data_IF_366596416579
#
_entry.id   IF_366596416579
#
_cell.length_a   1.000
_cell.length_b   1.000
_cell.length_c   1.000
_cell.angle_alpha   90.00
_cell.angle_beta   90.00
_cell.angle_gamma   90.00
#
_symmetry.space_group_name_H-M   'P 1'
#
loop_
_entity.id
_entity.type
_entity.pdbx_description
1 polymer ?
#
# COMPACT_ATOMS: atom_id res chain seq x y z
N UNK A 1 18.57 2.12 26.69
CA UNK A 1 18.10 0.87 26.08
C UNK A 1 16.65 0.89 25.80
N UNK A 2 16.48 0.99 24.55
CA UNK A 2 14.78 0.30 24.91
C UNK A 2 14.86 -0.94 24.67
N UNK A 3 13.73 -1.38 25.43
CA UNK A 3 13.89 -2.70 26.05
C UNK A 3 13.05 -3.32 24.65
N UNK A 4 13.18 -4.49 24.35
CA UNK A 4 12.64 -5.09 23.59
C UNK A 4 10.53 -4.69 23.39
N UNK A 5 10.26 -5.10 24.76
CA UNK A 5 9.06 -4.87 24.84
C UNK A 5 8.44 -2.93 24.68
N UNK A 6 8.97 -1.77 23.99
CA UNK A 6 9.33 -0.73 24.12
C UNK A 6 9.21 -0.38 22.39
N UNK A 7 9.93 -1.52 22.00
CA UNK A 7 9.95 -1.26 20.40
C UNK A 7 8.56 -2.09 20.08
N UNK A 8 8.55 -3.62 20.28
CA UNK A 8 7.37 -4.22 20.41
C UNK A 8 6.02 -3.17 20.28
N UNK A 9 6.13 -2.10 20.96
CA UNK A 9 4.37 -1.11 21.41
C UNK A 9 4.88 -0.18 20.81
N UNK A 10 5.78 0.12 20.14
CA UNK A 10 6.28 1.40 18.81
C UNK A 10 5.82 0.94 17.76
N UNK A 11 6.24 -0.32 17.14
CA UNK A 11 6.03 -0.96 15.77
C UNK A 11 4.48 -1.00 15.58
N UNK A 12 4.17 -1.54 16.70
CA UNK A 12 2.64 -2.54 16.97
C UNK A 12 1.66 -0.60 16.58
N UNK A 13 1.60 0.25 17.70
CA UNK A 13 1.15 1.49 17.64
C UNK A 13 1.34 2.09 16.19
N UNK A 14 2.37 2.06 15.39
CA UNK A 14 2.49 2.52 14.33
C UNK A 14 2.00 2.09 13.22
N UNK A 15 2.04 0.72 13.31
CA UNK A 15 1.28 0.00 12.26
C UNK A 15 0.00 -0.10 12.35
N UNK A 16 -0.79 0.18 13.44
CA UNK A 16 -1.91 0.10 13.88
C UNK A 16 -2.84 1.52 13.24
N UNK A 17 -1.80 2.80 13.45
CA UNK A 17 -1.56 3.88 12.77
C UNK A 17 -1.81 4.24 11.35
N UNK A 18 -0.87 3.64 10.68
CA UNK A 18 -1.25 3.30 9.10
C UNK A 18 -2.18 2.65 9.22
N UNK A 19 -2.64 1.74 9.27
CA UNK A 19 -4.12 0.97 8.94
C UNK A 19 -5.24 1.52 9.18
N UNK A 20 -5.38 2.52 10.04
CA UNK A 20 -6.38 3.10 10.46
C UNK A 20 -6.56 4.11 9.77
N UNK A 21 -5.68 5.01 8.84
CA UNK A 21 -5.79 6.27 7.92
C UNK A 21 -5.23 5.88 6.64
N UNK A 22 -5.67 4.89 6.06
CA UNK A 22 -4.97 4.39 4.65
C UNK A 22 -5.73 5.73 3.63
N UNK A 23 -4.50 6.20 2.66
CA UNK A 23 -5.10 7.07 1.67
C UNK A 23 -5.70 6.77 0.40
N UNK A 24 -6.42 7.47 -0.59
CA UNK A 24 -6.95 7.07 -1.36
C UNK A 24 -7.91 5.32 -1.44
N UNK A 25 -8.51 5.38 -0.72
CA UNK A 25 -9.44 4.35 -0.26
C UNK A 25 -10.88 4.42 -1.27
N UNK A 26 -10.91 3.62 -2.49
CA UNK A 26 -12.31 3.74 -3.45
C UNK A 26 -11.58 2.65 -4.36
N UNK A 27 -12.58 3.21 -5.53
CA UNK A 27 -12.25 2.47 -6.79
C UNK A 27 -12.31 4.39 -7.93
N UNK A 28 -11.32 4.45 -8.83
CA UNK A 28 -11.06 5.50 -9.80
C UNK A 28 -12.18 5.38 -10.34
N UNK A 29 -12.75 6.49 -11.25
CA UNK A 29 -14.19 6.69 -12.12
C UNK A 29 -13.61 5.87 -13.62
N UNK A 30 -12.51 6.10 -13.68
CA UNK A 30 -11.80 6.38 -15.20
C UNK A 30 -10.50 6.01 -15.22
N UNK A 31 -9.87 4.22 -14.61
CA UNK A 31 -8.89 4.25 -14.29
C UNK A 31 -7.97 3.70 -15.95
N UNK A 32 -6.90 3.77 -16.23
CA UNK A 32 -5.59 3.10 -17.46
C UNK A 32 -5.61 1.96 -16.82
N UNK A 33 -5.42 1.79 -15.77
CA UNK A 33 -5.51 0.48 -15.11
C UNK A 33 -6.18 -0.28 -14.03
N UNK A 34 -6.61 -1.57 -13.84
CA UNK A 34 -7.08 -1.71 -12.59
C UNK A 34 -6.42 -3.26 -12.38
N UNK A 35 -6.05 -3.45 -11.23
CA UNK A 35 -5.21 -5.09 -10.98
C UNK A 35 -6.13 -5.13 -9.54
N UNK A 36 -6.45 -6.53 -9.45
CA UNK A 36 -6.72 -7.43 -7.96
C UNK A 36 -6.47 -8.59 -7.90
N UNK A 37 -5.94 -8.72 -6.22
CA UNK A 37 -4.87 -9.78 -5.80
C UNK A 37 -5.53 -10.24 -5.03
N UNK A 38 -5.41 -11.43 -4.65
CA UNK A 38 -5.91 -12.03 -2.97
C UNK A 38 -4.96 -13.06 -2.97
N UNK A 39 -4.80 -12.94 -1.15
CA UNK A 39 -3.91 -13.91 -0.69
C UNK A 39 -4.44 -14.79 -0.55
N UNK A 40 -4.20 -16.14 -0.83
CA UNK A 40 -5.22 -17.62 -0.54
C UNK A 40 -4.76 -18.23 1.10
N UNK A 41 -3.55 -17.58 1.21
CA UNK A 41 -3.07 -18.07 3.09
C UNK A 41 -4.27 -17.30 4.37
N UNK A 42 -4.72 -16.32 3.97
CA UNK A 42 -5.21 -14.99 4.94
C UNK A 42 -6.56 -14.83 4.39
N UNK A 43 -6.98 -15.04 2.95
CA UNK A 43 -8.08 -14.68 2.41
C UNK A 43 -8.33 -12.84 1.65
N UNK A 44 -6.87 -11.81 2.41
CA UNK A 44 -6.92 -10.49 1.98
C UNK A 44 -7.18 -10.28 0.55
N UNK A 45 -8.19 -9.30 0.09
CA UNK A 45 -7.90 -9.09 -0.91
C UNK A 45 -7.79 -7.42 -1.31
N UNK A 46 -7.02 -7.23 -2.00
CA UNK A 46 -6.37 -5.52 -2.45
C UNK A 46 -6.63 -5.54 -4.00
N UNK A 47 -7.45 -4.35 -4.24
CA UNK A 47 -7.51 -3.98 -5.94
C UNK A 47 -7.46 -2.34 -5.94
N UNK A 48 -6.48 -2.35 -6.76
CA UNK A 48 -5.54 -1.26 -7.22
C UNK A 48 -6.48 -0.25 -8.57
N UNK A 49 -6.63 1.17 -8.72
CA UNK A 49 -6.21 1.52 -9.82
C UNK A 49 -5.92 2.51 -9.71
N UNK A 50 -5.20 2.85 -11.36
CA UNK A 50 -3.93 4.06 -11.62
C UNK A 50 -4.79 4.42 -12.93
N UNK A 51 -4.76 5.85 -12.71
CA UNK A 51 -4.65 6.85 -14.11
C UNK A 51 -3.22 7.53 -13.98
N UNK A 52 -2.47 7.69 -15.14
CA UNK A 52 -1.31 7.82 -16.03
C UNK A 52 -1.42 9.11 -16.35
N UNK A 53 -0.23 9.96 -15.93
CA UNK A 53 0.65 11.41 -17.19
C UNK A 53 1.94 10.86 -17.79
N UNK A 54 1.67 10.33 -19.01
CA UNK A 54 2.97 10.05 -19.26
C UNK A 54 3.60 8.35 -18.70
N UNK A 55 4.75 8.50 -18.26
CA UNK A 55 5.33 7.40 -17.35
C UNK A 55 4.87 7.65 -15.84
N UNK A 56 4.40 8.70 -15.07
CA UNK A 56 3.81 8.94 -14.15
C UNK A 56 2.62 8.37 -13.40
N UNK A 57 2.27 8.01 -12.35
CA UNK A 57 1.15 8.25 -11.55
C UNK A 57 0.40 9.20 -11.41
N UNK A 58 -0.48 9.75 -12.52
CA UNK A 58 -1.22 10.88 -12.47
C UNK A 58 -2.63 10.87 -10.92
N UNK A 59 -3.17 9.70 -10.96
CA UNK A 59 -4.44 9.64 -9.88
C UNK A 59 -4.34 8.01 -9.92
N UNK A 60 -4.65 7.66 -8.33
CA UNK A 60 -4.52 6.31 -7.74
C UNK A 60 -5.76 6.11 -6.43
N UNK A 61 -6.42 4.96 -6.72
CA UNK A 61 -7.12 4.50 -5.85
C UNK A 61 -6.89 2.82 -5.68
N UNK A 62 -7.11 2.84 -4.05
CA UNK A 62 -6.96 0.94 -3.84
C UNK A 62 -8.48 0.76 -3.01
N UNK A 63 -8.68 -0.01 -3.23
CA UNK A 63 -9.81 -0.75 -2.23
C UNK A 63 -9.01 -2.40 -1.22
N UNK A 64 -9.22 -1.87 -0.07
CA UNK A 64 -7.99 -2.90 0.75
C UNK A 64 -9.01 -3.43 1.59
N UNK A 65 -9.29 -4.75 1.90
CA UNK A 65 -9.78 -5.77 2.43
C UNK A 65 -8.44 -6.45 2.95
N UNK A 66 -8.07 -6.61 3.81
CA UNK A 66 -6.82 -6.94 4.46
C UNK A 66 -6.72 -6.62 5.92
N UNK A 67 -5.59 -7.72 6.79
CA UNK A 67 -5.58 -7.45 8.23
C UNK A 67 -4.78 -6.52 8.21
N UNK A 68 -4.09 -5.91 9.57
CA UNK A 68 -3.72 -4.50 10.17
C UNK A 68 -2.06 -4.29 9.15
N UNK A 69 -1.68 -5.40 8.85
CA UNK A 69 -0.34 -5.46 8.31
C UNK A 69 -0.19 -5.00 7.07
N UNK A 70 -1.32 -5.50 6.21
CA UNK A 70 -1.51 -5.54 4.81
C UNK A 70 -2.16 -4.05 4.50
N UNK A 71 -3.27 -3.43 5.31
CA UNK A 71 -3.71 -1.75 5.59
C UNK A 71 -2.55 -0.97 5.69
N UNK A 72 -1.47 -1.32 7.03
CA UNK A 72 -0.45 -0.17 6.82
C UNK A 72 0.20 -0.64 5.66
N UNK A 73 0.78 -1.28 5.01
CA UNK A 73 1.40 -1.89 3.65
C UNK A 73 0.98 -1.03 2.74
N UNK A 74 -0.44 -0.63 2.78
CA UNK A 74 -1.47 0.00 1.46
C UNK A 74 -1.25 1.16 1.88
N UNK A 75 -1.12 1.71 3.09
CA UNK A 75 -1.09 3.23 3.43
C UNK A 75 -0.11 3.81 3.15
N UNK A 76 1.51 2.86 3.25
CA UNK A 76 2.19 3.42 2.99
C UNK A 76 2.79 3.57 1.62
N UNK A 77 2.67 2.83 0.58
CA UNK A 77 2.29 2.86 -0.59
C UNK A 77 1.58 4.24 -1.25
N UNK A 78 0.18 4.34 -0.47
CA UNK A 78 -0.90 5.06 -1.21
C UNK A 78 -0.01 6.46 -0.82
N UNK A 79 0.71 6.66 0.46
CA UNK A 79 1.44 8.16 0.34
C UNK A 79 2.02 8.63 -0.29
N UNK A 80 2.75 8.00 -1.01
CA UNK A 80 3.89 7.84 -2.19
C UNK A 80 3.61 7.63 -3.77
N UNK A 81 2.25 7.07 -4.15
CA UNK A 81 1.81 6.11 -5.07
C UNK A 81 2.10 7.63 -6.50
N UNK A 82 1.28 8.81 -6.36
CA UNK A 82 1.41 9.74 -7.01
C UNK A 82 2.34 10.63 -7.10
N UNK A 83 2.70 10.43 -8.48
CA UNK A 83 4.01 11.38 -8.96
C UNK A 83 5.40 10.17 -9.29
N UNK A 84 5.12 8.90 -8.95
CA UNK A 84 6.08 7.91 -9.39
C UNK A 84 5.60 7.37 -10.77
N UNK A 85 7.36 7.20 -11.58
CA UNK A 85 7.20 6.17 -12.04
C UNK A 85 6.79 4.45 -12.06
N UNK A 86 6.86 3.85 -12.89
CA UNK A 86 6.65 2.28 -13.31
C UNK A 86 7.96 2.06 -12.63
N UNK A 87 9.42 2.57 -12.95
CA UNK A 87 10.47 1.89 -12.36
C UNK A 87 10.82 1.91 -11.34
N UNK A 88 10.43 3.49 -10.76
CA UNK A 88 10.41 3.32 -9.08
C UNK A 88 9.48 2.36 -8.58
N UNK A 89 8.04 2.38 -8.78
CA UNK A 89 7.38 1.17 -7.92
C UNK A 89 7.78 0.07 -8.18
N UNK A 90 8.53 -0.66 -9.72
CA UNK A 90 9.15 -1.56 -9.56
C UNK A 90 9.82 -1.84 -8.64
N UNK A 91 11.00 -1.00 -8.60
CA UNK A 91 12.10 -1.17 -8.02
C UNK A 91 11.85 -0.80 -6.18
N UNK A 92 10.77 -0.33 -5.84
CA UNK A 92 10.79 -0.43 -4.46
C UNK A 92 9.83 -1.67 -4.21
N UNK A 93 9.08 -2.11 -5.22
CA UNK A 93 8.49 -3.91 -5.00
C UNK A 93 9.44 -5.01 -4.96
N UNK A 94 10.46 -4.80 -5.47
CA UNK A 94 11.80 -5.96 -5.67
C UNK A 94 12.97 -5.84 -4.82
N UNK A 95 12.48 -4.09 -4.03
CA UNK A 95 13.13 -4.22 -2.91
C UNK A 95 12.55 -5.18 -1.65
N UNK A 96 11.20 -5.03 -1.35
CA UNK A 96 10.55 -5.51 -0.50
C UNK A 96 10.75 -6.91 -0.84
N UNK A 97 10.37 -7.60 -1.73
CA UNK A 97 10.60 -9.16 -2.11
C UNK A 97 11.79 -10.08 -1.43
N UNK A 98 12.83 -8.76 -1.50
CA UNK A 98 14.68 -9.32 -1.52
C UNK A 98 14.99 -9.32 0.23
N UNK A 99 13.89 -8.86 0.86
CA UNK A 99 13.92 -8.73 2.42
C UNK A 99 13.32 -10.39 2.92
#
# INVERSE_FOLDING_TARGET
>A
MADAEDLIQLYSRRILALAADIPHVGRLAHPDGSASKRSPLCGSTVTVDVALDGDRIADFAQDVKACALGQASASVLGAVAIGRTRAEIETARDALKAM
#
